data_IF_163638368597
#
_entry.id   IF_163638368597
#
_cell.length_a   1.000
_cell.length_b   1.000
_cell.length_c   1.000
_cell.angle_alpha   90.00
_cell.angle_beta   90.00
_cell.angle_gamma   90.00
#
_symmetry.space_group_name_H-M   'P 1'
#
loop_
_entity.id
_entity.type
_entity.pdbx_description
1 polymer ?
#
# COMPACT_ATOMS: atom_id res chain seq x y z
N UNK A 1 -0.44 -16.08 -6.97
CA UNK A 1 -1.58 -15.62 -7.91
C UNK A 1 -2.40 -16.14 -6.58
N UNK A 2 -3.24 -17.52 -6.11
CA UNK A 2 -3.62 -17.58 -5.15
C UNK A 2 -3.52 -16.91 -3.83
N UNK A 3 -2.44 -16.51 -3.21
CA UNK A 3 -2.13 -16.18 -2.16
C UNK A 3 -2.56 -14.67 -2.14
N UNK A 4 -2.35 -14.06 -3.46
CA UNK A 4 -3.13 -12.94 -3.71
C UNK A 4 -4.40 -13.16 -3.35
N UNK A 5 -4.95 -13.57 -4.11
CA UNK A 5 -6.24 -13.61 -4.13
C UNK A 5 -6.92 -13.52 -3.34
N UNK A 6 -6.25 -14.30 -2.15
CA UNK A 6 -6.72 -14.77 -0.88
C UNK A 6 -6.47 -13.83 -0.28
N UNK A 7 -5.48 -13.07 -0.33
CA UNK A 7 -5.74 -11.64 0.47
C UNK A 7 -6.28 -10.29 0.03
N UNK A 8 -6.71 -10.40 -1.12
CA UNK A 8 -7.55 -9.53 -1.48
C UNK A 8 -9.30 -9.80 -0.96
N UNK A 9 -9.23 -11.36 -0.88
CA UNK A 9 -10.68 -11.64 -0.50
C UNK A 9 -10.99 -11.31 1.38
N UNK A 10 -9.74 -11.66 1.58
CA UNK A 10 -9.31 -11.40 3.34
C UNK A 10 -10.05 -10.05 3.58
N UNK A 11 -9.38 -8.79 2.84
CA UNK A 11 -9.51 -7.46 3.34
C UNK A 11 -10.92 -7.25 2.59
N UNK A 12 -11.34 -7.88 1.65
CA UNK A 12 -12.70 -7.42 1.34
C UNK A 12 -14.43 -8.23 2.23
N UNK A 13 -13.66 -9.15 2.63
CA UNK A 13 -14.41 -9.87 3.79
C UNK A 13 -14.71 -8.82 4.79
N UNK A 14 -13.47 -8.45 5.68
CA UNK A 14 -13.38 -7.70 6.86
C UNK A 14 -14.07 -6.85 6.10
N UNK A 15 -14.02 -5.45 5.27
CA UNK A 15 -14.40 -4.83 4.82
C UNK A 15 -15.79 -4.73 4.62
N UNK A 16 -16.83 -5.83 4.01
CA UNK A 16 -17.63 -6.25 4.38
C UNK A 16 -18.38 -5.99 5.66
N UNK A 17 -17.98 -6.96 6.67
CA UNK A 17 -18.25 -7.23 7.96
C UNK A 17 -18.12 -6.29 8.87
N UNK A 18 -17.17 -5.09 9.01
CA UNK A 18 -17.00 -3.92 9.46
C UNK A 18 -17.29 -2.63 8.72
N UNK A 19 -18.70 -2.83 9.30
CA UNK A 19 -19.26 -1.36 8.83
C UNK A 19 -19.05 -0.35 9.62
N UNK A 20 -17.66 -0.11 10.26
CA UNK A 20 -17.07 0.70 11.01
C UNK A 20 -16.49 1.59 10.68
N UNK A 21 -16.20 3.05 10.88
CA UNK A 21 -14.72 3.98 10.21
C UNK A 21 -13.57 3.71 10.68
N UNK A 22 -13.39 2.59 11.33
CA UNK A 22 -12.28 2.09 11.90
C UNK A 22 -11.69 1.01 10.88
N UNK A 23 -12.20 0.55 10.10
CA UNK A 23 -12.04 -1.03 9.51
C UNK A 23 -11.02 -1.02 9.05
N UNK A 24 -10.14 -0.26 8.21
CA UNK A 24 -8.93 0.69 7.70
C UNK A 24 -7.80 -0.34 8.83
N UNK A 25 -7.76 0.60 10.17
CA UNK A 25 -7.35 0.17 11.65
C UNK A 25 -7.02 -1.72 11.54
N UNK A 26 -8.17 -1.80 11.38
CA UNK A 26 -8.51 -3.42 11.78
C UNK A 26 -7.72 -4.03 10.59
N UNK A 27 -7.53 -4.10 9.22
CA UNK A 27 -7.65 -4.72 8.24
C UNK A 27 -5.81 -4.35 8.31
N UNK A 28 -5.20 -3.36 9.05
CA UNK A 28 -3.56 -3.34 9.06
C UNK A 28 -3.04 -3.96 10.01
N UNK A 29 -3.61 -4.43 11.08
CA UNK A 29 -3.61 -5.52 12.34
C UNK A 29 -2.68 -6.73 11.35
N UNK A 30 -3.47 -7.24 10.80
CA UNK A 30 -3.23 -8.50 9.90
C UNK A 30 -1.55 -8.60 9.10
N UNK A 31 -1.54 -6.87 8.54
CA UNK A 31 -0.54 -7.20 7.53
C UNK A 31 0.32 -6.27 8.61
N UNK A 32 0.25 -5.96 9.53
CA UNK A 32 1.28 -6.05 10.63
C UNK A 32 2.02 -7.24 10.95
N UNK A 33 1.27 -8.16 11.45
CA UNK A 33 1.67 -9.61 11.81
C UNK A 33 2.13 -10.11 10.51
N UNK A 34 1.72 -10.38 9.34
CA UNK A 34 2.41 -10.74 8.32
C UNK A 34 4.05 -10.12 8.09
N UNK A 35 4.03 -9.07 7.87
CA UNK A 35 5.13 -8.35 7.74
C UNK A 35 6.10 -9.12 8.83
N UNK A 36 6.03 -8.74 10.38
CA UNK A 36 6.66 -8.82 11.10
C UNK A 36 7.01 -10.37 11.29
N UNK A 37 6.21 -11.37 10.83
CA UNK A 37 6.42 -13.15 11.03
C UNK A 37 7.67 -13.24 9.56
N UNK A 38 7.32 -12.73 8.69
CA UNK A 38 8.15 -12.79 7.13
C UNK A 38 9.79 -12.27 7.56
N UNK A 39 9.50 -11.00 8.20
CA UNK A 39 10.98 -10.49 8.70
C UNK A 39 11.97 -11.29 9.98
N UNK A 40 10.73 -11.89 10.81
CA UNK A 40 11.46 -12.88 11.33
C UNK A 40 12.01 -14.64 10.91
N UNK A 41 12.15 -14.51 9.61
CA UNK A 41 12.15 -15.73 9.28
C UNK A 41 13.68 -15.59 8.27
N UNK A 42 14.42 -16.65 9.00
CA UNK A 42 15.94 -16.52 8.14
C UNK A 42 16.70 -16.27 7.04
N UNK A 43 17.19 -16.25 6.72
CA UNK A 43 18.12 -15.76 5.02
C UNK A 43 17.91 -17.10 4.59
N UNK A 44 17.79 -18.45 5.10
CA UNK A 44 17.28 -19.77 4.47
C UNK A 44 16.19 -20.23 4.48
N UNK A 45 14.82 -19.60 4.91
CA UNK A 45 13.79 -19.40 4.43
C UNK A 45 13.46 -20.10 2.83
N UNK A 46 13.24 -21.16 2.38
CA UNK A 46 12.16 -21.54 1.00
C UNK A 46 11.46 -20.23 0.38
N UNK A 47 12.11 -19.74 -0.93
CA UNK A 47 11.45 -18.64 -1.91
C UNK A 47 10.24 -18.93 -2.11
N UNK A 48 9.66 -20.58 -2.41
CA UNK A 48 8.54 -20.96 -2.50
C UNK A 48 7.23 -20.99 -2.09
N UNK A 49 8.04 -20.84 -0.31
CA UNK A 49 6.91 -20.65 0.41
C UNK A 49 6.61 -18.92 0.87
N UNK A 50 8.07 -18.23 0.58
CA UNK A 50 8.20 -16.47 0.91
C UNK A 50 7.49 -15.76 -0.19
N UNK A 51 7.40 -16.15 -1.11
CA UNK A 51 7.06 -15.30 -2.56
C UNK A 51 5.37 -15.61 -2.49
N UNK A 52 4.77 -16.72 -2.11
CA UNK A 52 3.39 -16.77 -1.49
C UNK A 52 2.78 -15.70 -0.31
N UNK A 53 3.61 -15.86 0.97
CA UNK A 53 3.33 -15.35 1.69
C UNK A 53 3.64 -13.25 1.42
N UNK A 54 4.27 -13.22 0.82
CA UNK A 54 4.77 -11.83 0.29
C UNK A 54 3.34 -11.27 -0.71
N UNK A 55 3.27 -12.19 -1.47
CA UNK A 55 2.43 -11.72 -2.04
C UNK A 55 0.88 -11.66 -1.37
N UNK A 56 0.45 -12.65 -0.51
CA UNK A 56 -0.63 -12.24 0.25
C UNK A 56 -0.64 -10.82 1.34
N UNK A 57 0.67 -10.68 1.77
CA UNK A 57 0.68 -9.25 2.68
C UNK A 57 0.53 -8.00 1.69
N UNK A 58 0.94 -8.19 0.48
CA UNK A 58 1.14 -6.98 -0.85
C UNK A 58 -0.32 -6.95 -1.02
N UNK A 59 -0.89 -7.72 -0.91
CA UNK A 59 -3.13 -7.54 -1.66
C UNK A 59 -3.36 -7.18 -0.59
N UNK A 60 -3.04 -7.78 0.53
CA UNK A 60 -3.83 -7.21 1.84
C UNK A 60 -3.58 -5.34 1.88
N UNK A 61 -2.30 -5.03 1.52
CA UNK A 61 -2.08 -3.54 1.83
C UNK A 61 -2.49 -2.89 0.58
N UNK A 62 -2.47 -3.32 -0.56
CA UNK A 62 -3.04 -2.96 -1.96
C UNK A 62 -4.61 -2.41 -2.07
N UNK A 63 -5.09 -3.71 -1.22
CA UNK A 63 -6.55 -3.33 -0.83
C UNK A 63 -7.23 -2.21 0.13
N UNK A 64 -6.13 -2.44 0.95
CA UNK A 64 -6.48 -1.52 2.33
C UNK A 64 -6.41 -0.05 1.52
N UNK A 65 -5.05 0.14 1.19
CA UNK A 65 -4.60 0.77 0.24
C UNK A 65 -5.39 1.78 -0.78
N UNK A 66 -6.45 1.54 -1.39
CA UNK A 66 -7.12 1.42 -2.90
C UNK A 66 -7.11 3.02 -3.33
N UNK A 67 -7.51 3.76 -2.18
CA UNK A 67 -7.85 5.32 -2.74
C UNK A 67 -7.37 6.33 -1.98
N UNK A 68 -7.06 7.37 -2.50
CA UNK A 68 -6.64 8.81 -2.03
C UNK A 68 -7.53 9.96 -2.43
N UNK A 69 -7.64 10.75 -1.69
CA UNK A 69 -8.81 11.77 -1.97
C UNK A 69 -9.84 11.09 -2.76
N UNK A 70 -10.53 9.82 -3.01
CA UNK A 70 -11.43 9.35 -3.46
C UNK A 70 -11.15 8.94 -4.93
N UNK A 71 -10.22 9.47 -5.12
CA UNK A 71 -9.34 8.66 -5.84
C UNK A 71 -8.87 7.43 -6.24
N UNK A 72 -9.34 6.34 -6.86
CA UNK A 72 -8.50 5.00 -6.86
C UNK A 72 -7.29 4.64 -7.56
N UNK A 73 -6.33 4.34 -6.49
CA UNK A 73 -5.01 4.02 -6.77
C UNK A 73 -4.51 2.79 -6.65
N UNK A 74 -3.55 2.00 -7.09
CA UNK A 74 -2.73 0.84 -6.43
C UNK A 74 -1.79 1.14 -6.03
N UNK A 75 -1.58 1.03 -4.33
CA UNK A 75 -0.33 1.53 -3.75
C UNK A 75 0.94 0.44 -3.90
N UNK A 76 0.62 -0.87 -4.84
CA UNK A 76 1.63 -1.89 -4.85
C UNK A 76 2.31 -2.09 -6.44
N UNK A 77 0.92 -1.69 -7.22
CA UNK A 77 1.39 -1.54 -8.92
C UNK A 77 1.37 -0.26 -9.46
N UNK A 78 2.40 0.22 -9.63
CA UNK A 78 2.72 1.91 -10.11
C UNK A 78 2.58 1.75 -11.33
N UNK A 79 2.51 0.76 -12.61
CA UNK A 79 1.85 1.15 -13.95
C UNK A 79 0.80 1.66 -14.08
N UNK A 80 -0.68 0.94 -12.94
CA UNK A 80 -1.56 1.72 -13.00
C UNK A 80 -1.61 3.10 -12.93
N UNK A 81 -0.89 3.30 -11.88
CA UNK A 81 -1.21 5.26 -11.42
C UNK A 81 -0.27 6.27 -12.57
N UNK A 82 0.79 5.56 -13.04
CA UNK A 82 1.56 6.09 -14.74
C UNK A 82 0.59 6.19 -15.45
N UNK A 83 -0.32 4.67 -16.05
CA UNK A 83 -0.82 5.05 -16.42
C UNK A 83 -2.06 6.32 -16.66
N UNK A 84 -2.53 6.49 -15.42
CA UNK A 84 -3.86 7.14 -14.85
C UNK A 84 -3.07 8.79 -14.71
N UNK A 85 -1.89 8.89 -14.59
CA UNK A 85 -0.73 10.15 -14.76
C UNK A 85 -0.59 10.16 -15.88
N UNK A 86 -0.26 9.77 -16.87
CA UNK A 86 0.04 10.08 -18.54
C UNK A 86 -1.44 10.47 -18.96
N UNK A 87 -2.50 9.78 -18.54
CA UNK A 87 -3.98 10.15 -19.42
C UNK A 87 -4.31 11.64 -18.63
N UNK A 88 -4.23 11.84 -17.35
CA UNK A 88 -4.66 13.00 -17.07
C UNK A 88 -3.85 14.16 -17.41
N UNK A 89 -2.24 13.89 -17.64
CA UNK A 89 -1.80 15.19 -18.05
C UNK A 89 -1.84 15.08 -19.70
N UNK A 90 -1.90 14.13 -20.36
CA UNK A 90 -2.59 14.46 -22.00
C UNK A 90 -3.78 15.24 -21.96
N UNK A 91 -4.89 14.81 -21.28
CA UNK A 91 -5.98 15.68 -21.23
C UNK A 91 -5.62 16.68 -20.67
N UNK A 92 -5.07 17.18 -19.59
CA UNK A 92 -5.04 18.69 -19.45
C UNK A 92 -4.40 19.42 -20.80
N UNK A 93 -3.46 18.77 -21.15
CA UNK A 93 -3.01 19.56 -22.06
C UNK A 93 -3.59 19.64 -23.62
N UNK A 94 -4.15 18.81 -23.94
CA UNK A 94 -4.74 18.53 -25.29
C UNK A 94 -6.63 19.37 -24.81
N UNK A 95 -7.32 18.89 -23.75
CA UNK A 95 -8.47 19.45 -23.75
C UNK A 95 -8.29 20.45 -22.68
N UNK A 96 -7.63 21.13 -22.49
CA UNK A 96 -7.17 22.16 -21.30
C UNK A 96 -8.64 22.25 -19.91
N UNK A 97 -8.64 20.92 -19.45
CA UNK A 97 -9.68 20.69 -18.45
C UNK A 97 -8.66 20.80 -17.25
N UNK A 98 -8.76 22.06 -16.53
CA UNK A 98 -8.19 22.78 -15.52
C UNK A 98 -8.72 21.54 -13.64
N UNK A 99 -9.46 21.00 -14.56
CA UNK A 99 -9.97 19.65 -13.25
C UNK A 99 -9.37 18.73 -13.05
N UNK A 100 -8.37 18.24 -13.94
CA UNK A 100 -7.75 16.91 -13.99
C UNK A 100 -6.35 17.63 -13.74
N UNK A 101 -6.15 18.44 -13.42
CA UNK A 101 -4.73 19.28 -13.04
C UNK A 101 -4.39 18.54 -11.60
N UNK A 102 -5.47 18.37 -10.50
CA UNK A 102 -5.22 18.17 -9.54
C UNK A 102 -5.03 16.34 -9.66
N UNK A 103 -6.06 15.78 -10.33
CA UNK A 103 -6.03 14.00 -10.51
C UNK A 103 -4.41 14.12 -11.31
N UNK A 104 -3.84 14.38 -11.95
CA UNK A 104 -2.63 14.09 -13.05
C UNK A 104 -1.71 14.52 -11.32
N UNK A 105 -1.58 15.46 -11.16
CA UNK A 105 -0.17 15.64 -9.69
C UNK A 105 -0.48 14.91 -8.78
N UNK A 106 -1.69 14.25 -8.56
CA UNK A 106 -1.81 13.59 -7.11
C UNK A 106 -1.21 11.88 -7.69
N UNK A 107 -1.67 11.71 -9.28
CA UNK A 107 -0.71 10.36 -9.51
C UNK A 107 1.01 10.47 -10.10
N UNK A 108 0.78 11.73 -10.38
CA UNK A 108 2.60 11.91 -10.47
C UNK A 108 3.52 12.19 -8.91
N UNK A 109 2.55 12.29 -7.81
CA UNK A 109 3.09 12.47 -6.42
C UNK A 109 3.50 10.76 -6.13
N UNK A 110 2.44 10.15 -6.68
CA UNK A 110 2.24 8.55 -6.37
C UNK A 110 3.25 7.81 -6.31
N UNK A 111 3.57 8.31 -7.95
CA UNK A 111 5.02 7.19 -8.84
C UNK A 111 6.36 7.82 -8.27
N UNK A 112 6.21 9.40 -8.19
CA UNK A 112 7.17 9.28 -7.76
C UNK A 112 7.80 9.01 -6.15
N UNK A 113 7.00 9.12 -5.22
CA UNK A 113 6.98 8.62 -3.78
C UNK A 113 7.26 7.17 -3.97
N UNK A 114 6.63 6.04 -5.05
CA UNK A 114 6.45 4.98 -4.88
C UNK A 114 8.15 4.40 -5.72
N UNK A 115 8.48 5.34 -6.31
CA UNK A 115 9.59 5.07 -7.08
C UNK A 115 10.81 5.44 -6.27
N UNK A 116 10.90 6.16 -5.50
CA UNK A 116 11.86 6.83 -4.38
C UNK A 116 12.00 5.89 -3.16
N UNK A 117 10.99 5.21 -3.27
CA UNK A 117 10.54 4.36 -1.97
C UNK A 117 11.76 3.04 -2.42
N UNK A 118 11.37 2.38 -3.99
CA UNK A 118 11.94 1.32 -4.36
C UNK A 118 13.58 1.72 -4.40
N UNK A 119 13.89 2.56 -4.91
CA UNK A 119 15.42 3.57 -4.79
C UNK A 119 16.31 2.93 -3.84
N UNK A 120 15.58 3.45 -2.75
CA UNK A 120 16.02 3.39 -0.85
C UNK A 120 16.01 2.22 -0.63
N UNK A 121 14.77 1.21 -1.03
CA UNK A 121 14.73 -0.32 -0.88
C UNK A 121 15.67 -0.76 -1.24
N UNK A 122 15.64 -0.79 -2.52
CA UNK A 122 17.34 -1.40 -3.42
C UNK A 122 18.78 -1.12 -2.52
N UNK A 123 19.15 0.15 -2.15
CA UNK A 123 20.00 0.83 -1.81
C UNK A 123 20.34 -0.28 -0.66
N UNK A 124 19.15 -0.28 0.20
CA UNK A 124 19.04 -0.71 1.49
C UNK A 124 19.33 -2.55 1.53
N UNK A 125 18.74 -3.15 0.76
CA UNK A 125 18.44 -4.75 0.84
C UNK A 125 20.27 -5.67 1.05
N UNK A 126 21.22 -4.75 0.30
CA UNK A 126 22.67 -5.52 0.56
C UNK A 126 23.33 -5.53 2.22
N UNK A 127 22.46 -3.99 2.75
CA UNK A 127 22.98 -4.27 4.38
C UNK A 127 21.98 -5.02 4.94
N UNK A 128 20.60 -5.07 4.76
CA UNK A 128 19.77 -5.25 5.66
C UNK A 128 18.79 -6.82 5.51
N UNK A 129 19.44 -7.53 4.05
CA UNK A 129 18.82 -8.60 3.80
C UNK A 129 16.96 -8.58 3.81
N UNK A 130 16.97 -10.32 4.55
CA UNK A 130 15.60 -10.48 4.83
C UNK A 130 14.87 -9.32 5.43
N UNK A 131 15.44 -8.71 6.71
CA UNK A 131 15.22 -7.84 8.03
C UNK A 131 14.89 -6.15 6.89
N UNK A 132 14.85 -6.15 6.04
CA UNK A 132 14.73 -5.09 5.16
C UNK A 132 13.45 -4.59 5.32
N UNK A 133 12.37 -5.86 5.21
CA UNK A 133 10.68 -6.23 5.64
C UNK A 133 10.38 -5.57 6.78
N UNK A 134 11.36 -5.34 7.78
CA UNK A 134 11.02 -4.72 8.77
C UNK A 134 10.67 -2.88 8.71
N UNK A 135 11.72 -2.67 7.83
CA UNK A 135 11.44 -0.79 7.37
C UNK A 135 10.16 -1.17 7.18
N UNK A 136 9.68 -1.83 6.24
CA UNK A 136 8.15 -1.52 5.58
C UNK A 136 7.41 -2.10 6.38
N UNK A 137 7.35 -2.57 7.53
CA UNK A 137 6.68 -3.24 8.38
C UNK A 137 6.49 -1.73 9.48
N UNK A 138 7.69 -1.12 9.91
CA UNK A 138 7.62 -0.37 10.66
C UNK A 138 7.04 0.99 10.09
N UNK A 139 6.91 1.28 8.91
CA UNK A 139 6.67 2.53 8.42
C UNK A 139 5.03 2.08 8.32
N UNK A 140 4.40 0.92 7.68
CA UNK A 140 3.27 0.81 7.77
C UNK A 140 2.44 0.88 9.63
N UNK A 141 3.03 0.66 10.62
CA UNK A 141 2.50 0.81 11.91
C UNK A 141 2.59 2.41 12.06
N UNK A 142 3.60 3.18 11.48
CA UNK A 142 3.62 4.65 11.52
C UNK A 142 2.55 5.27 10.90
N UNK A 143 1.82 4.43 9.75
CA UNK A 143 0.58 4.96 8.96
C UNK A 143 -0.39 4.62 9.89
N UNK A 144 -0.38 3.02 10.26
CA UNK A 144 -1.80 2.89 10.86
C UNK A 144 -2.26 4.02 12.37
N UNK A 145 -1.01 3.77 13.07
CA UNK A 145 -0.43 4.65 14.15
C UNK A 145 -1.58 6.17 13.92
N UNK A 146 -0.59 6.94 12.92
CA UNK A 146 -1.07 8.22 12.53
C UNK A 146 -2.56 8.18 12.19
N UNK A 147 -3.09 7.68 11.42
CA UNK A 147 -4.44 6.68 10.85
C UNK A 147 -5.07 6.92 12.27
N UNK A 148 -5.24 6.39 12.97
CA UNK A 148 -6.28 5.84 14.15
C UNK A 148 -6.34 7.33 15.20
N UNK A 149 -4.96 8.16 15.06
CA UNK A 149 -5.13 9.15 16.08
C UNK A 149 -5.63 10.59 15.24
N UNK A 150 -5.44 10.57 14.07
CA UNK A 150 -6.29 11.35 13.08
C UNK A 150 -7.76 11.47 13.43
N UNK A 151 -8.24 9.94 13.43
CA UNK A 151 -9.44 9.27 13.01
C UNK A 151 -9.89 9.60 14.89
N UNK A 152 -9.25 9.48 15.82
CA UNK A 152 -9.84 9.11 16.82
C UNK A 152 -9.97 10.85 17.60
N UNK A 153 -9.51 11.57 17.17
CA UNK A 153 -9.47 13.17 16.98
C UNK A 153 -10.47 13.82 16.18
N UNK A 154 -11.42 13.28 15.36
CA UNK A 154 -12.61 13.43 14.64
C UNK A 154 -13.56 13.17 15.37
N UNK A 155 -13.51 11.70 16.30
CA UNK A 155 -14.05 11.62 16.92
C UNK A 155 -14.69 12.10 18.29
N UNK A 156 -13.96 12.33 18.77
CA UNK A 156 -13.44 13.66 20.11
C UNK A 156 -14.19 15.13 19.66
N UNK A 157 -14.50 15.49 18.17
CA UNK A 157 -15.03 16.67 18.42
C UNK A 157 -16.79 16.40 17.98
#
# INVERSE_FOLDING_TARGET
>A
MIAFILGLAMVSSLHAHLRTDYWRVVCLLPILLVGAIIGFLPDSFPDYLMVPAVSFWLAMQSATFSKIEGLGYNSVFTSGSVKKAAVAWSEYYFHHDRSQRSAAFSYLMIVICFTLGAIISAQLLPFFRMKTIWIATFLILVTDSSYYLTKRKKVNK
#
